data_IF_820531422907
#
_entry.id   IF_820531422907
#
_cell.length_a   1.000
_cell.length_b   1.000
_cell.length_c   1.000
_cell.angle_alpha   90.00
_cell.angle_beta   90.00
_cell.angle_gamma   90.00
#
_symmetry.space_group_name_H-M   'P 1'
#
loop_
_entity.id
_entity.type
_entity.pdbx_description
1 polymer ?
#
# COMPACT_ATOMS: atom_id res chain seq x y z
N UNK A 1 135.65 -11.90 -2.71
CA UNK A 1 134.47 -11.34 -1.79
C UNK A 1 133.31 -11.71 -3.27
N UNK A 2 132.21 -12.85 -2.79
CA UNK A 2 131.45 -13.07 -3.65
C UNK A 2 129.65 -11.83 -3.89
N UNK A 3 129.29 -12.53 -5.04
CA UNK A 3 128.40 -11.06 -5.57
C UNK A 3 127.40 -11.16 -3.89
N UNK A 4 126.81 -10.22 -3.64
CA UNK A 4 125.46 -9.93 -2.44
C UNK A 4 124.30 -10.71 -3.29
N UNK A 5 123.63 -11.62 -2.10
CA UNK A 5 122.00 -12.11 -3.22
C UNK A 5 120.93 -11.16 -3.45
N UNK A 6 120.16 -11.20 -3.80
CA UNK A 6 119.27 -10.68 -4.20
C UNK A 6 117.92 -10.41 -3.58
N UNK A 7 117.43 -9.37 -3.07
CA UNK A 7 116.23 -9.18 -2.64
C UNK A 7 115.29 -10.02 -2.77
N UNK A 8 114.88 -10.71 -1.50
CA UNK A 8 113.87 -11.60 -1.80
C UNK A 8 112.42 -11.10 -1.60
N UNK A 9 111.34 -11.67 -2.63
CA UNK A 9 110.22 -10.64 -3.40
C UNK A 9 109.29 -10.38 -2.42
N UNK A 10 108.32 -9.77 -2.49
CA UNK A 10 107.50 -8.79 -2.04
C UNK A 10 106.33 -9.98 -1.68
N UNK A 11 106.10 -10.33 -0.30
CA UNK A 11 104.62 -10.81 0.06
C UNK A 11 103.78 -10.61 -0.51
N UNK A 12 102.84 -11.24 -1.40
CA UNK A 12 101.53 -11.83 -1.61
C UNK A 12 100.22 -10.81 -0.71
N UNK A 13 99.75 -9.74 -1.53
CA UNK A 13 98.90 -9.52 -1.21
C UNK A 13 97.33 -10.25 -0.40
N UNK A 14 97.25 -10.30 1.04
CA UNK A 14 96.70 -11.38 1.84
C UNK A 14 94.85 -10.93 1.25
N UNK A 15 94.44 -12.19 1.52
CA UNK A 15 92.90 -12.42 1.04
C UNK A 15 91.60 -11.11 1.47
N UNK A 16 91.05 -10.91 0.49
CA UNK A 16 89.20 -10.45 1.17
C UNK A 16 88.87 -10.68 1.79
N UNK A 17 88.88 -10.55 3.09
CA UNK A 17 87.87 -10.83 4.29
C UNK A 17 86.14 -11.32 3.88
N UNK A 18 85.67 -12.11 4.16
CA UNK A 18 84.46 -12.58 4.08
C UNK A 18 83.27 -11.24 3.71
N UNK A 19 82.43 -11.36 2.92
CA UNK A 19 81.41 -10.08 3.25
C UNK A 19 80.70 -10.19 5.00
N UNK A 20 79.78 -9.19 5.15
CA UNK A 20 79.60 -9.08 6.03
C UNK A 20 77.98 -10.04 6.30
N UNK A 21 77.38 -10.23 7.05
CA UNK A 21 76.16 -10.99 7.53
C UNK A 21 74.94 -10.00 6.63
N UNK A 22 74.13 -10.52 5.95
CA UNK A 22 72.99 -9.31 5.74
C UNK A 22 71.93 -9.01 6.56
N UNK A 23 71.88 -7.61 6.45
CA UNK A 23 71.38 -6.92 7.46
C UNK A 23 69.64 -7.15 8.03
N UNK A 24 69.09 -7.47 8.85
CA UNK A 24 67.70 -8.29 9.36
C UNK A 24 66.57 -7.76 8.50
N UNK A 25 65.60 -8.58 8.37
CA UNK A 25 64.87 -7.84 7.54
C UNK A 25 63.68 -6.91 8.11
N UNK A 26 63.18 -5.70 7.48
CA UNK A 26 62.77 -4.62 8.42
C UNK A 26 61.10 -5.02 9.15
N UNK A 27 60.74 -4.49 10.17
CA UNK A 27 59.94 -4.93 10.96
C UNK A 27 58.21 -5.06 9.58
N UNK A 28 57.53 -5.42 9.52
CA UNK A 28 56.45 -5.80 8.82
C UNK A 28 55.21 -3.96 9.09
N UNK A 29 55.15 -3.64 8.19
CA UNK A 29 54.02 -2.10 8.30
C UNK A 29 52.74 -2.58 9.58
N UNK A 30 53.03 -1.33 10.18
CA UNK A 30 51.25 -1.41 10.82
C UNK A 30 50.13 -1.80 9.66
N UNK A 31 49.04 -2.25 10.19
CA UNK A 31 48.11 -3.00 9.58
C UNK A 31 47.20 -1.29 9.24
N UNK A 32 47.03 -0.88 8.14
CA UNK A 32 46.16 0.35 7.90
C UNK A 32 44.66 0.40 8.46
N UNK A 33 44.19 1.41 9.01
CA UNK A 33 43.19 1.79 9.61
C UNK A 33 42.17 1.50 9.15
N UNK A 34 41.10 1.10 9.93
CA UNK A 34 39.77 0.47 9.36
C UNK A 34 39.19 1.45 8.66
N UNK A 35 38.69 1.55 7.50
CA UNK A 35 37.50 2.36 7.11
C UNK A 35 36.35 2.69 7.98
N UNK A 36 35.96 4.15 7.35
CA UNK A 36 34.73 4.16 8.32
C UNK A 36 33.86 3.33 8.20
N UNK A 37 32.59 3.91 9.36
CA UNK A 37 31.61 2.97 9.70
C UNK A 37 30.85 3.36 7.79
N UNK A 38 29.82 2.90 7.27
CA UNK A 38 29.00 2.87 5.80
C UNK A 38 27.92 3.58 7.10
N UNK A 39 26.81 4.40 6.02
CA UNK A 39 26.05 5.37 6.47
C UNK A 39 24.89 4.24 7.51
N UNK A 40 24.45 5.18 8.88
CA UNK A 40 23.37 4.22 9.28
C UNK A 40 22.47 4.70 8.32
N UNK A 41 21.73 3.61 8.67
CA UNK A 41 19.77 3.30 7.84
C UNK A 41 19.02 3.53 8.94
N UNK A 42 18.14 4.11 9.01
CA UNK A 42 16.93 4.17 9.73
C UNK A 42 15.94 3.37 8.86
N UNK A 43 14.99 2.29 9.82
CA UNK A 43 14.18 1.96 9.46
C UNK A 43 12.65 2.83 9.28
N UNK A 44 12.83 2.62 8.07
CA UNK A 44 11.14 3.40 7.39
C UNK A 44 10.19 2.30 7.37
N UNK A 45 9.21 2.81 7.23
CA UNK A 45 7.75 1.71 7.64
C UNK A 45 7.84 0.57 6.47
N UNK A 46 7.12 -0.42 7.19
CA UNK A 46 7.39 -1.59 6.92
C UNK A 46 8.38 -2.62 6.52
N UNK A 47 9.43 -1.65 7.21
CA UNK A 47 11.23 -2.26 6.94
C UNK A 47 11.11 -2.46 8.77
N UNK A 48 11.78 -3.68 9.19
CA UNK A 48 12.42 -3.96 10.92
C UNK A 48 14.02 -4.03 10.36
N UNK A 49 14.99 -3.19 10.84
CA UNK A 49 16.35 -3.83 10.55
C UNK A 49 16.68 -4.10 12.01
N UNK A 50 17.57 -4.99 12.80
CA UNK A 50 18.14 -5.89 13.57
C UNK A 50 19.27 -5.55 13.07
N UNK A 51 20.48 -4.73 13.47
CA UNK A 51 21.69 -5.39 13.50
C UNK A 51 22.14 -5.13 11.92
N UNK A 52 22.73 -5.87 11.03
CA UNK A 52 22.74 -5.93 9.38
C UNK A 52 21.81 -6.93 8.60
N UNK A 53 20.88 -7.18 9.70
CA UNK A 53 19.93 -7.63 9.03
C UNK A 53 18.53 -7.17 8.35
N UNK A 54 17.86 -6.77 7.20
CA UNK A 54 17.17 -5.76 6.93
C UNK A 54 15.77 -6.53 6.39
N UNK A 55 14.64 -6.69 7.13
CA UNK A 55 13.55 -7.80 6.84
C UNK A 55 11.90 -6.65 6.21
N UNK A 56 10.93 -7.31 5.70
CA UNK A 56 9.81 -6.41 5.75
C UNK A 56 9.42 -7.18 7.01
N UNK A 57 8.67 -5.39 7.51
CA UNK A 57 8.12 -5.90 8.54
C UNK A 57 6.62 -6.73 8.60
N UNK A 58 6.21 -8.26 8.66
CA UNK A 58 4.97 -8.70 7.93
C UNK A 58 3.77 -7.82 8.66
N UNK A 59 2.75 -7.71 7.70
CA UNK A 59 2.18 -6.31 7.72
C UNK A 59 0.65 -7.50 8.29
N UNK A 60 0.36 -7.69 8.95
CA UNK A 60 -1.37 -8.44 9.23
C UNK A 60 -2.36 -7.75 8.66
N UNK A 61 -2.16 -6.25 9.05
CA UNK A 61 -3.05 -5.12 8.39
C UNK A 61 -3.16 -4.46 7.31
N UNK A 62 -2.50 -5.14 6.02
CA UNK A 62 -2.29 -4.27 5.08
C UNK A 62 -4.11 -5.06 4.33
N UNK A 63 -4.72 -5.71 4.85
CA UNK A 63 -5.78 -6.74 4.36
C UNK A 63 -7.07 -5.13 4.34
N UNK A 64 -7.61 -5.03 2.75
CA UNK A 64 -8.83 -4.07 2.82
C UNK A 64 -9.74 -4.91 4.04
N UNK A 65 -10.43 -4.26 4.56
CA UNK A 65 -11.22 -4.24 5.09
C UNK A 65 -13.01 -3.78 5.09
N UNK A 66 -12.73 -3.69 3.71
CA UNK A 66 -14.07 -3.53 2.23
C UNK A 66 -14.39 -4.62 1.62
N UNK A 67 -15.30 -4.96 1.68
CA UNK A 67 -15.31 -6.16 0.47
C UNK A 67 -16.30 -5.44 -0.97
N UNK A 68 -15.70 -6.06 -2.36
CA UNK A 68 -15.62 -5.49 -3.62
C UNK A 68 -15.52 -3.65 -3.42
N UNK A 69 -13.90 -3.79 -3.30
CA UNK A 69 -13.88 -2.44 -3.14
C UNK A 69 -13.07 -1.81 -4.56
N UNK A 70 -12.92 -2.89 -5.37
CA UNK A 70 -11.96 -2.36 -6.55
C UNK A 70 -13.08 -2.57 -8.04
N UNK A 71 -13.29 -1.26 -8.18
CA UNK A 71 -14.01 -0.70 -9.00
C UNK A 71 -13.73 -0.75 -10.60
N UNK A 72 -12.57 -0.94 -10.71
CA UNK A 72 -12.51 -2.12 -12.16
C UNK A 72 -13.57 -2.86 -12.99
N UNK A 73 -13.24 -3.86 -11.98
CA UNK A 73 -14.03 -4.97 -11.91
C UNK A 73 -14.90 -5.33 -10.67
N UNK A 74 -15.89 -4.72 -10.48
CA UNK A 74 -16.71 -5.03 -9.59
C UNK A 74 -17.65 -6.54 -9.63
N UNK A 75 -17.71 -6.99 -8.45
CA UNK A 75 -18.33 -7.92 -8.49
C UNK A 75 -20.23 -7.08 -8.28
N UNK A 76 -20.91 -7.31 -9.26
CA UNK A 76 -22.26 -6.86 -9.55
C UNK A 76 -23.24 -8.23 -10.03
N UNK A 77 -23.45 -8.81 -9.02
CA UNK A 77 -24.35 -9.84 -9.48
C UNK A 77 -25.71 -9.57 -9.63
N UNK A 78 -26.68 -8.38 -9.58
CA UNK A 78 -27.97 -7.71 -9.99
C UNK A 78 -27.73 -7.46 -11.44
N UNK A 79 -26.20 -7.36 -12.44
CA UNK A 79 -26.47 -7.25 -13.69
C UNK A 79 -26.70 -5.88 -13.94
N UNK A 80 -27.31 -4.87 -12.95
CA UNK A 80 -27.50 -3.39 -13.61
C UNK A 80 -26.08 -2.35 -13.54
N UNK A 81 -25.97 -2.09 -14.61
CA UNK A 81 -24.98 -1.25 -14.87
C UNK A 81 -25.56 0.43 -14.29
N UNK A 82 -26.84 0.13 -14.01
CA UNK A 82 -27.12 2.13 -13.78
C UNK A 82 -27.94 1.15 -12.42
N UNK A 83 -27.71 1.99 -11.36
CA UNK A 83 -28.87 1.75 -10.44
C UNK A 83 -29.29 3.05 -9.59
N UNK A 84 -30.84 3.67 -9.30
CA UNK A 84 -30.85 4.73 -8.86
C UNK A 84 -31.78 4.47 -7.45
N UNK A 85 -31.70 5.34 -7.08
CA UNK A 85 -32.31 5.78 -5.47
C UNK A 85 -32.01 5.02 -4.51
N UNK A 86 -32.87 5.18 -3.11
CA UNK A 86 -32.36 4.06 -1.87
C UNK A 86 -32.07 2.41 -2.49
N UNK A 87 -31.02 1.61 -1.75
CA UNK A 87 -30.87 0.25 -1.74
C UNK A 87 -30.00 -0.25 -1.74
N UNK A 88 -29.60 -1.32 -2.18
CA UNK A 88 -28.64 -1.92 -2.45
C UNK A 88 -27.94 -1.70 -4.03
N UNK A 89 -26.61 -1.40 -4.38
CA UNK A 89 -25.95 -1.34 -5.71
C UNK A 89 -25.44 -2.01 -6.25
N UNK A 90 -23.93 -1.93 -6.38
CA UNK A 90 -23.15 -3.33 -6.63
C UNK A 90 -22.65 -3.97 -4.97
N UNK A 91 -22.63 -4.99 -5.26
CA UNK A 91 -22.70 -6.00 -4.02
C UNK A 91 -22.14 -5.24 -2.94
N UNK A 92 -22.61 -5.25 -1.66
CA UNK A 92 -21.78 -4.50 -0.66
C UNK A 92 -22.34 -3.47 -0.41
N UNK A 93 -22.27 -2.75 -1.67
CA UNK A 93 -22.27 -1.11 -1.35
C UNK A 93 -24.22 -0.98 -1.52
N UNK A 94 -23.94 0.35 -0.32
CA UNK A 94 -25.40 0.67 -0.57
C UNK A 94 -25.84 2.25 -0.87
N UNK A 95 -26.75 2.75 -1.33
CA UNK A 95 -26.76 4.44 -1.68
C UNK A 95 -28.29 4.28 -0.38
N UNK A 96 -28.09 5.76 0.24
CA UNK A 96 -29.05 5.62 1.15
C UNK A 96 -30.22 6.86 0.70
N UNK A 97 -29.73 7.67 -0.24
CA UNK A 97 -30.92 8.40 -0.20
C UNK A 97 -31.03 7.90 -2.16
N UNK A 98 -32.50 8.26 -1.95
CA UNK A 98 -33.43 8.64 -3.25
C UNK A 98 -32.88 8.88 -4.34
N UNK A 99 -32.04 10.11 -4.28
CA UNK A 99 -31.76 10.63 -5.13
C UNK A 99 -30.14 10.57 -5.58
N UNK A 100 -29.73 9.67 -5.53
CA UNK A 100 -28.31 8.47 -5.57
C UNK A 100 -28.64 7.73 -7.03
N UNK A 101 -27.77 8.12 -7.90
CA UNK A 101 -27.16 7.42 -9.15
C UNK A 101 -26.00 6.83 -9.16
N UNK A 102 -25.91 5.37 -9.39
CA UNK A 102 -24.81 4.74 -9.01
C UNK A 102 -24.47 4.01 -9.81
N UNK A 103 -23.62 4.64 -11.10
CA UNK A 103 -23.40 4.19 -12.99
C UNK A 103 -21.82 3.24 -12.57
N UNK A 104 -22.09 2.04 -13.23
CA UNK A 104 -20.86 0.89 -12.85
C UNK A 104 -20.71 0.33 -14.42
N UNK A 105 -19.43 1.44 -14.48
CA UNK A 105 -19.01 0.72 -16.32
C UNK A 105 -17.33 1.74 -16.38
N UNK A 106 -16.87 1.36 -17.68
CA UNK A 106 -15.36 2.20 -18.06
C UNK A 106 -14.32 1.97 -16.80
N UNK A 107 -14.60 0.90 -15.89
CA UNK A 107 -13.16 1.04 -14.81
C UNK A 107 -13.55 1.54 -13.53
N UNK A 108 -14.73 2.27 -13.39
CA UNK A 108 -15.51 3.11 -12.64
C UNK A 108 -16.65 2.83 -11.72
N UNK A 109 -16.66 3.03 -10.46
CA UNK A 109 -18.13 3.41 -10.19
C UNK A 109 -18.52 4.67 -9.89
N UNK A 110 -19.11 5.02 -10.99
CA UNK A 110 -19.73 6.78 -10.72
C UNK A 110 -20.96 6.63 -10.20
N UNK A 111 -20.66 7.69 -8.62
CA UNK A 111 -21.65 8.45 -7.95
C UNK A 111 -22.44 9.76 -8.59
N UNK A 112 -23.84 9.87 -8.49
CA UNK A 112 -24.32 11.14 -8.69
C UNK A 112 -25.57 11.80 -7.89
N UNK A 113 -25.63 12.96 -7.92
CA UNK A 113 -26.64 13.16 -7.37
C UNK A 113 -27.67 13.51 -8.36
N UNK A 114 -29.16 13.09 -8.59
CA UNK A 114 -29.97 13.73 -9.61
C UNK A 114 -30.20 15.48 -9.66
N UNK A 115 -29.98 16.17 -9.16
CA UNK A 115 -30.09 17.51 -8.98
C UNK A 115 -31.52 18.29 -7.90
N UNK A 116 -31.24 17.97 -7.16
CA UNK A 116 -32.97 17.86 -6.20
C UNK A 116 -32.49 18.77 -4.82
N UNK A 117 -31.24 19.39 -4.99
CA UNK A 117 -30.52 20.34 -3.64
C UNK A 117 -30.17 19.56 -2.90
N UNK A 118 -29.93 17.89 -2.40
CA UNK A 118 -30.19 17.36 -0.98
C UNK A 118 -28.37 16.81 -1.94
N UNK A 119 -27.75 16.59 -0.47
CA UNK A 119 -26.53 15.97 -0.67
C UNK A 119 -26.93 14.37 -0.06
N UNK A 120 -26.52 13.51 -1.20
CA UNK A 120 -26.32 11.92 -1.19
C UNK A 120 -25.55 11.16 -0.30
N UNK A 121 -25.98 10.15 -0.03
CA UNK A 121 -24.91 9.61 0.72
C UNK A 121 -24.89 7.65 0.24
N UNK A 122 -23.83 7.29 0.10
CA UNK A 122 -23.23 6.45 -0.37
C UNK A 122 -22.30 5.16 0.70
N UNK A 123 -22.60 3.86 0.94
CA UNK A 123 -21.97 3.37 2.02
C UNK A 123 -21.59 2.08 2.14
N UNK A 124 -20.44 1.29 2.55
CA UNK A 124 -20.73 0.10 3.32
C UNK A 124 -20.56 0.37 4.50
N UNK A 125 -21.22 -0.99 4.88
CA UNK A 125 -20.97 -1.28 6.38
C UNK A 125 -20.56 -2.38 5.97
N UNK A 126 -19.36 -2.75 7.72
CA UNK A 126 -18.54 -3.32 7.99
C UNK A 126 -18.72 -4.00 8.54
N UNK A 127 -18.35 -5.99 8.74
CA UNK A 127 -19.09 -6.74 9.42
C UNK A 127 -18.73 -6.40 10.87
N UNK A 128 -17.60 -6.11 11.32
CA UNK A 128 -16.98 -6.11 12.73
C UNK A 128 -16.68 -4.29 13.00
N UNK A 129 -17.13 -3.66 14.05
CA UNK A 129 -16.51 -2.93 13.95
C UNK A 129 -14.63 -2.39 14.33
N UNK A 130 -14.56 -1.74 13.82
CA UNK A 130 -12.93 -1.34 13.95
C UNK A 130 -12.69 -0.34 15.26
N UNK A 131 -11.68 -0.69 15.94
CA UNK A 131 -11.70 0.21 17.43
C UNK A 131 -10.15 0.41 17.35
N UNK A 132 -9.12 0.03 16.39
CA UNK A 132 -7.91 0.70 16.05
C UNK A 132 -7.44 1.89 14.83
N UNK A 133 -6.50 2.36 15.03
CA UNK A 133 -6.28 3.41 13.93
C UNK A 133 -6.18 2.82 12.96
N UNK A 134 -7.04 3.27 12.04
CA UNK A 134 -7.46 2.60 10.78
C UNK A 134 -6.69 4.22 9.29
N UNK A 135 -6.78 3.76 7.95
CA UNK A 135 -6.54 4.60 7.16
C UNK A 135 -7.38 4.16 5.88
N UNK A 136 -8.29 5.26 5.78
CA UNK A 136 -9.44 5.13 4.40
C UNK A 136 -8.23 5.66 3.26
N UNK A 137 -8.87 5.18 2.63
CA UNK A 137 -7.97 5.26 1.16
C UNK A 137 -8.98 5.16 0.28
N UNK A 138 -8.85 6.23 -0.80
CA UNK A 138 -10.15 6.24 -2.07
C UNK A 138 -9.75 6.68 -2.97
N UNK A 139 -8.80 6.24 -4.33
CA UNK A 139 -8.66 6.11 -6.09
C UNK A 139 -9.44 6.76 -6.53
N UNK A 140 -9.61 8.14 -7.13
CA UNK A 140 -10.66 8.80 -7.56
C UNK A 140 -9.86 8.89 -9.06
N UNK A 141 -11.07 9.33 -9.90
CA UNK A 141 -11.05 9.48 -11.22
C UNK A 141 -11.82 11.16 -10.70
N UNK A 142 -12.17 11.50 -12.30
CA UNK A 142 -12.83 13.02 -11.63
C UNK A 142 -13.81 12.85 -10.76
N UNK A 143 -13.70 14.56 -10.07
CA UNK A 143 -14.76 14.70 -9.06
C UNK A 143 -15.12 16.21 -9.65
N UNK A 144 -16.46 16.13 -9.19
CA UNK A 144 -17.16 17.94 -9.64
C UNK A 144 -17.94 18.11 -8.46
N UNK A 145 -17.63 19.34 -7.86
CA UNK A 145 -18.44 19.15 -6.15
C UNK A 145 -17.63 19.42 -5.24
N UNK A 146 -18.33 19.46 -3.73
CA UNK A 146 -17.81 19.35 -3.02
C UNK A 146 -17.62 17.87 -2.22
N UNK A 147 -17.28 17.01 -2.87
CA UNK A 147 -17.62 15.64 -2.52
C UNK A 147 -16.45 15.12 -1.59
N UNK A 148 -17.21 14.15 -0.91
CA UNK A 148 -16.54 13.91 0.59
C UNK A 148 -16.58 11.92 0.54
N UNK A 149 -15.26 11.47 1.06
CA UNK A 149 -15.49 10.55 1.74
C UNK A 149 -15.13 10.46 3.44
N UNK A 150 -15.75 9.76 3.86
CA UNK A 150 -15.84 9.74 5.64
C UNK A 150 -16.14 8.33 5.81
N UNK A 151 -15.82 8.18 7.23
CA UNK A 151 -15.87 6.76 8.37
C UNK A 151 -16.76 7.19 9.02
N UNK A 152 -17.71 6.49 9.26
CA UNK A 152 -18.85 6.37 10.16
C UNK A 152 -18.56 5.46 11.87
N UNK A 153 -19.07 5.91 12.72
CA UNK A 153 -19.33 4.91 13.68
C UNK A 153 -20.23 3.51 13.67
N UNK A 154 -19.96 2.94 14.49
CA UNK A 154 -20.96 1.37 14.05
C UNK A 154 -22.52 1.82 14.36
N UNK A 155 -22.59 2.78 15.80
CA UNK A 155 -24.25 3.61 15.99
C UNK A 155 -24.90 4.20 14.79
N UNK A 156 -23.81 4.46 13.76
CA UNK A 156 -24.16 4.63 12.13
C UNK A 156 -25.09 5.95 11.38
N UNK A 157 -25.20 7.10 12.73
CA UNK A 157 -26.29 8.10 12.27
C UNK A 157 -25.77 9.70 11.92
N UNK A 158 -25.13 9.52 12.01
CA UNK A 158 -23.81 10.55 11.66
C UNK A 158 -22.60 10.98 10.84
N UNK A 159 -22.54 11.48 9.69
CA UNK A 159 -21.27 11.38 8.96
C UNK A 159 -20.22 11.92 9.93
N UNK A 160 -19.59 10.92 10.60
CA UNK A 160 -18.02 10.73 11.07
C UNK A 160 -16.77 12.03 10.77
N UNK A 161 -15.79 11.19 11.05
CA UNK A 161 -14.57 11.76 10.31
C UNK A 161 -14.56 11.72 8.86
N UNK A 162 -14.03 13.02 8.09
CA UNK A 162 -14.14 12.73 6.87
C UNK A 162 -13.57 13.94 6.47
N UNK A 163 -13.30 13.76 4.66
CA UNK A 163 -12.30 14.35 3.95
C UNK A 163 -13.22 14.83 2.86
N UNK A 164 -12.70 16.44 2.24
CA UNK A 164 -13.00 16.47 0.63
C UNK A 164 -12.22 15.65 -0.15
N UNK A 165 -12.78 15.02 -1.49
CA UNK A 165 -12.33 14.62 -2.13
C UNK A 165 -11.60 15.28 -3.54
N UNK A 166 -10.40 14.91 -3.90
CA UNK A 166 -9.47 15.58 -5.01
C UNK A 166 -9.91 14.56 -6.08
N UNK A 167 -9.97 14.88 -7.31
CA UNK A 167 -10.11 14.50 -8.93
C UNK A 167 -8.59 13.60 -9.18
N UNK A 168 -8.91 12.65 -9.65
CA UNK A 168 -7.76 12.06 -10.41
C UNK A 168 -6.39 12.05 -9.55
N UNK A 169 -6.90 11.55 -8.32
CA UNK A 169 -5.15 11.08 -7.06
C UNK A 169 -6.15 10.25 -6.25
N UNK A 170 -4.94 9.95 -5.27
CA UNK A 170 -4.88 8.82 -3.82
C UNK A 170 -5.27 10.00 -2.84
N UNK A 171 -6.83 9.78 -2.09
CA UNK A 171 -7.14 10.50 -1.12
C UNK A 171 -6.90 9.30 -0.08
N UNK A 172 -6.48 10.23 1.45
CA UNK A 172 -5.96 9.66 2.01
C UNK A 172 -6.64 10.14 3.70
N UNK A 173 -7.43 9.55 4.12
CA UNK A 173 -7.59 9.59 5.63
C UNK A 173 -7.02 8.78 6.60
N UNK A 174 -6.25 8.98 7.84
CA UNK A 174 -6.12 8.51 8.88
C UNK A 174 -6.96 8.59 10.13
N UNK A 175 -7.63 7.98 10.95
CA UNK A 175 -8.33 7.96 11.60
C UNK A 175 -8.17 7.11 12.91
N UNK A 176 -8.14 8.13 14.30
CA UNK A 176 -7.95 7.03 15.42
C UNK A 176 -9.56 7.06 16.04
N UNK A 177 -10.01 6.28 15.88
CA UNK A 177 -11.25 6.12 16.27
C UNK A 177 -11.98 5.00 17.01
N UNK A 178 -12.62 4.87 17.97
CA UNK A 178 -12.81 3.89 18.84
C UNK A 178 -13.58 2.63 18.61
N UNK A 179 -14.55 2.86 17.50
CA UNK A 179 -16.16 2.48 16.74
C UNK A 179 -15.96 3.08 15.50
N UNK A 180 -15.23 2.69 14.32
CA UNK A 180 -15.86 2.90 12.80
C UNK A 180 -16.65 1.52 12.16
N UNK A 181 -17.74 1.95 12.03
CA UNK A 181 -18.61 0.90 11.48
C UNK A 181 -19.13 1.09 9.66
N UNK A 182 -18.79 1.81 9.42
CA UNK A 182 -18.77 2.05 7.93
C UNK A 182 -18.05 2.94 7.46
N UNK A 183 -17.69 2.80 5.90
CA UNK A 183 -17.52 3.51 5.29
C UNK A 183 -18.07 4.36 4.11
N UNK A 184 -18.38 5.89 4.05
CA UNK A 184 -19.36 6.23 2.92
C UNK A 184 -18.64 7.27 2.05
N UNK A 185 -19.43 8.10 1.18
CA UNK A 185 -18.87 8.61 0.16
C UNK A 185 -20.89 10.09 0.27
N UNK A 186 -20.31 11.03 0.34
CA UNK A 186 -21.14 12.20 0.09
C UNK A 186 -21.01 12.86 -0.86
N UNK A 187 -21.98 13.21 -1.81
CA UNK A 187 -22.05 13.79 -3.20
C UNK A 187 -22.72 14.82 -3.03
N UNK A 188 -22.54 16.42 -3.20
CA UNK A 188 -23.23 17.67 -3.06
C UNK A 188 -23.93 17.34 -3.88
N UNK A 189 -24.96 18.24 -4.12
CA UNK A 189 -25.73 18.50 -5.13
C UNK A 189 -25.01 19.32 -6.39
N UNK A 190 -26.10 18.43 -7.66
CA UNK A 190 -24.60 18.50 -8.94
C UNK A 190 -23.64 17.89 -9.04
N UNK A 191 -23.33 17.14 -7.71
CA UNK A 191 -21.67 16.63 -7.57
C UNK A 191 -21.68 15.20 -7.88
N UNK A 192 -20.98 14.76 -8.52
CA UNK A 192 -20.20 13.40 -9.16
C UNK A 192 -18.86 13.09 -8.62
N UNK A 193 -19.03 11.64 -8.33
CA UNK A 193 -17.58 11.34 -8.08
C UNK A 193 -17.34 10.21 -9.22
N UNK A 194 -15.98 9.86 -9.56
CA UNK A 194 -15.46 8.29 -10.30
C UNK A 194 -14.84 8.01 -8.91
N UNK A 195 -15.39 6.92 -8.62
CA UNK A 195 -15.17 6.20 -7.56
C UNK A 195 -13.79 5.18 -8.50
N UNK A 196 -11.95 4.78 -8.52
CA UNK A 196 -11.84 3.42 -8.71
C UNK A 196 -11.20 2.51 -8.40
N UNK A 197 -10.87 3.05 -7.20
CA UNK A 197 -10.91 1.42 -5.66
C UNK A 197 -10.67 2.41 -4.35
N UNK A 198 -11.44 1.68 -3.28
CA UNK A 198 -11.57 2.08 -2.08
C UNK A 198 -11.23 0.82 -1.39
N UNK A 199 -10.29 1.34 0.21
CA UNK A 199 -9.25 0.70 0.83
C UNK A 199 -9.40 1.19 2.39
N UNK A 200 -10.05 0.77 3.35
CA UNK A 200 -9.74 0.67 4.79
C UNK A 200 -8.98 -0.52 5.43
N UNK A 201 -7.79 0.39 6.07
CA UNK A 201 -7.24 -0.83 6.59
C UNK A 201 -6.68 -0.29 7.78
N UNK A 202 -5.98 -1.30 8.46
CA UNK A 202 -5.83 -1.09 9.46
C UNK A 202 -3.96 -0.01 10.27
N UNK A 203 -3.67 0.39 11.02
CA UNK A 203 -2.78 1.44 10.99
C UNK A 203 -2.95 2.44 10.16
N UNK A 204 -1.78 3.72 9.81
CA UNK A 204 -1.48 4.69 9.66
C UNK A 204 -0.87 5.46 8.11
N UNK A 205 -1.20 3.99 7.43
CA UNK A 205 -0.18 3.93 6.21
C UNK A 205 -1.54 3.52 5.25
N UNK A 206 -1.13 4.30 3.93
CA UNK A 206 -1.82 3.62 2.86
C UNK A 206 -1.40 2.95 2.01
N UNK A 207 -1.83 1.72 1.52
CA UNK A 207 -1.08 0.80 0.53
C UNK A 207 -1.79 0.77 -0.75
N UNK A 208 -3.11 1.52 -0.74
CA UNK A 208 -3.74 0.96 -2.12
C UNK A 208 -3.20 1.01 -3.14
N UNK A 209 -2.47 2.43 -3.67
CA UNK A 209 -2.15 2.38 -4.53
C UNK A 209 -1.35 3.35 -4.77
N UNK A 210 -0.02 3.52 -6.04
CA UNK A 210 1.51 4.53 -5.87
C UNK A 210 1.36 5.29 -7.13
N UNK A 211 1.85 6.39 -7.17
CA UNK A 211 2.31 7.15 -8.25
C UNK A 211 3.40 6.67 -9.62
N UNK A 212 2.91 6.11 -10.66
CA UNK A 212 3.52 5.82 -11.83
C UNK A 212 4.48 7.17 -11.89
N UNK A 213 6.05 6.65 -12.33
CA UNK A 213 6.97 7.78 -13.31
C UNK A 213 6.03 8.95 -14.58
N UNK A 214 5.09 8.96 -14.81
CA UNK A 214 4.09 9.32 -15.66
C UNK A 214 2.97 10.09 -14.88
N UNK A 215 2.83 10.19 -13.63
CA UNK A 215 2.48 10.79 -12.84
C UNK A 215 1.09 9.81 -12.63
N UNK A 216 0.61 8.87 -13.41
CA UNK A 216 -0.82 7.91 -13.03
C UNK A 216 -0.92 7.24 -12.04
N UNK A 217 -2.12 7.03 -11.33
CA UNK A 217 -2.00 5.98 -10.22
C UNK A 217 -2.05 4.46 -10.57
N UNK A 218 -1.71 3.90 -9.90
CA UNK A 218 -1.89 2.63 -10.29
C UNK A 218 -1.98 1.63 -8.81
N UNK A 219 -3.13 1.02 -8.83
CA UNK A 219 -3.35 0.13 -7.28
C UNK A 219 -2.38 -1.21 -7.20
N UNK A 220 -2.26 -0.85 -5.89
CA UNK A 220 -1.05 -2.43 -5.27
C UNK A 220 -1.55 -4.01 -6.11
N UNK A 221 -2.84 -4.01 -5.47
CA UNK A 221 -3.20 -5.15 -5.39
C UNK A 221 -4.16 -4.79 -6.50
N UNK A 222 -4.82 -5.93 -7.45
CA UNK A 222 -6.36 -6.42 -8.06
C UNK A 222 -6.68 -7.99 -7.16
N UNK A 223 -8.28 -7.44 -6.63
CA UNK A 223 -8.79 -8.68 -5.68
C UNK A 223 -8.98 -9.83 -6.80
N UNK A 224 -9.02 -11.06 -5.98
CA UNK A 224 -9.45 -12.47 -6.78
C UNK A 224 -10.78 -12.06 -6.79
N UNK A 225 -11.00 -12.42 -8.22
CA UNK A 225 -12.55 -11.71 -8.29
C UNK A 225 -13.47 -13.16 -7.35
N UNK A 226 -12.85 -14.05 -7.48
CA UNK A 226 -13.69 -15.83 -6.91
C UNK A 226 -13.77 -15.09 -5.45
N UNK A 227 -12.80 -14.89 -4.82
CA UNK A 227 -12.74 -14.52 -3.34
C UNK A 227 -14.11 -13.44 -3.16
N UNK A 228 -13.77 -12.02 -3.88
CA UNK A 228 -14.65 -11.12 -3.59
C UNK A 228 -16.02 -11.50 -3.73
N UNK A 229 -16.43 -12.40 -4.68
CA UNK A 229 -17.65 -13.06 -5.06
C UNK A 229 -18.21 -14.16 -4.25
N UNK A 230 -17.41 -14.85 -2.98
CA UNK A 230 -17.56 -15.57 -2.31
C UNK A 230 -18.21 -14.53 -0.99
N UNK A 231 -16.97 -13.91 -0.59
CA UNK A 231 -17.86 -13.18 0.58
C UNK A 231 -18.91 -11.74 0.05
N UNK A 232 -19.16 -11.91 -0.88
CA UNK A 232 -20.59 -10.95 -1.61
C UNK A 232 -22.18 -12.28 -1.76
N UNK A 233 -21.50 -13.46 -1.70
CA UNK A 233 -22.68 -14.14 -1.72
C UNK A 233 -23.35 -14.37 -0.57
N UNK A 234 -22.68 -14.23 0.72
CA UNK A 234 -22.81 -13.99 2.33
C UNK A 234 -24.25 -13.01 2.36
N UNK A 235 -23.87 -12.43 1.30
CA UNK A 235 -25.59 -10.90 1.79
C UNK A 235 -26.14 -11.19 0.83
N UNK A 236 -26.01 -11.57 -0.39
CA UNK A 236 -26.55 -11.57 -1.88
C UNK A 236 -26.38 -12.80 -2.79
N UNK A 237 -27.35 -13.92 -2.88
CA UNK A 237 -27.45 -14.96 -3.63
C UNK A 237 -28.22 -14.90 -4.57
N UNK A 238 -27.90 -14.79 -5.74
CA UNK A 238 -28.71 -14.71 -7.18
C UNK A 238 -28.85 -16.09 -7.77
N UNK A 239 -29.74 -16.57 -7.73
CA UNK A 239 -30.24 -18.11 -8.74
C UNK A 239 -30.55 -17.92 -10.23
N UNK A 240 -29.59 -17.64 -10.75
CA UNK A 240 -30.33 -17.88 -12.49
C UNK A 240 -31.31 -18.88 -12.65
N UNK A 241 -32.33 -18.93 -12.77
CA UNK A 241 -33.55 -19.94 -13.17
C UNK A 241 -33.01 -21.03 -14.17
N UNK A 242 -32.33 -21.32 -14.23
CA UNK A 242 -32.08 -22.82 -15.09
C UNK A 242 -32.80 -24.07 -14.48
N UNK A 243 -32.58 -23.59 -12.88
CA UNK A 243 -33.21 -25.04 -12.11
C UNK A 243 -34.28 -24.76 -10.79
N UNK A 244 -35.24 -23.95 -11.43
CA UNK A 244 -35.75 -24.23 -10.05
C UNK A 244 -35.27 -24.89 -8.86
N UNK A 245 -35.11 -24.52 -7.76
CA UNK A 245 -35.05 -25.11 -6.85
C UNK A 245 -36.06 -23.89 -6.19
N UNK A 246 -37.28 -24.70 -5.32
CA UNK A 246 -38.16 -23.78 -4.52
C UNK A 246 -37.20 -23.42 -2.61
N UNK A 247 -36.96 -22.32 -2.78
CA UNK A 247 -35.92 -22.09 -1.50
C UNK A 247 -35.95 -20.41 -1.42
N UNK A 248 -36.48 -19.98 -0.60
CA UNK A 248 -36.70 -18.36 -0.09
C UNK A 248 -35.56 -17.61 -0.51
N UNK A 249 -35.62 -16.79 -1.37
CA UNK A 249 -34.47 -15.58 -1.58
C UNK A 249 -34.67 -15.04 0.01
N UNK A 250 -33.60 -15.40 0.93
CA UNK A 250 -33.67 -14.91 2.27
C UNK A 250 -32.88 -13.45 2.05
N UNK A 251 -33.41 -12.60 2.15
CA UNK A 251 -32.73 -11.30 2.20
C UNK A 251 -31.88 -11.40 3.43
N UNK A 252 -30.84 -11.42 3.47
CA UNK A 252 -29.52 -11.34 4.69
C UNK A 252 -29.75 -10.24 5.05
N UNK A 253 -30.61 -9.99 6.39
CA UNK A 253 -29.89 -8.21 6.72
C UNK A 253 -28.77 -7.95 7.27
#
# INVERSE_FOLDING_TARGET
GGPKGDKGDKGDKGDVGPAGPQGEQGPQGVQGLQGPAGPAYTAGEGIAISGSAISAKARPWNRNLLDNWYFGAPVNQRGKTVYSGKGLTVDRWQARSAQCYATVGNGVLKLEESGTGTRVYYQQKLEWPVTEVATLSVLTGPVMGACSAYVMTAAGTDPGIGMTLKANTLNVLTVSSKDIGAVGFGVPDDGRIDLRAVKLELGGVSTLAHQEPDGSWAVNEIPDWAEVLWKCQRYLQLYTTAAARPGKAADCR
#
